data_IF_264732322629
#
_entry.id   IF_264732322629
#
_cell.length_a   1.000
_cell.length_b   1.000
_cell.length_c   1.000
_cell.angle_alpha   90.00
_cell.angle_beta   90.00
_cell.angle_gamma   90.00
#
_symmetry.space_group_name_H-M   'P 1'
#
loop_
_entity.id
_entity.type
_entity.pdbx_description
1 polymer ?
#
# COMPACT_ATOMS: atom_id res chain seq x y z
N UNK A 1 -9.00 8.24 -7.61
CA UNK A 1 -9.27 7.41 -6.00
C UNK A 1 -7.87 7.01 -5.34
N UNK A 2 -7.58 7.50 -4.51
CA UNK A 2 -6.00 7.44 -3.92
C UNK A 2 -6.31 6.01 -2.83
N UNK A 3 -5.50 5.43 -3.35
CA UNK A 3 -5.31 4.16 -2.72
C UNK A 3 -3.87 3.57 -2.10
N UNK A 4 -3.44 3.82 -0.57
CA UNK A 4 -2.46 3.57 0.07
C UNK A 4 -1.86 1.88 0.16
N UNK A 5 -0.74 1.85 -0.29
CA UNK A 5 0.02 0.22 0.15
C UNK A 5 1.10 0.61 0.87
N UNK A 6 0.48 -0.57 2.10
CA UNK A 6 1.65 -0.18 3.59
C UNK A 6 2.76 -1.16 2.75
N UNK A 7 4.03 0.08 2.91
CA UNK A 7 5.47 -0.02 2.37
C UNK A 7 6.30 -0.67 3.49
N UNK A 8 6.00 -1.11 3.99
CA UNK A 8 6.72 -1.33 5.65
C UNK A 8 7.20 -2.67 5.28
N UNK A 9 6.88 -3.51 4.74
CA UNK A 9 7.96 -4.73 3.98
C UNK A 9 7.69 -4.62 2.54
N UNK A 10 8.96 -5.36 1.75
CA UNK A 10 8.50 -5.66 0.55
C UNK A 10 7.63 -6.55 -0.20
N UNK A 11 7.33 -6.22 -1.31
CA UNK A 11 5.83 -7.00 -2.38
C UNK A 11 4.84 -5.52 -2.44
N UNK A 12 5.16 -4.09 -2.36
CA UNK A 12 4.02 -3.50 -2.55
C UNK A 12 4.14 -2.94 -3.81
N UNK A 13 5.11 -3.01 -5.01
CA UNK A 13 5.50 -2.45 -6.33
C UNK A 13 4.49 -3.24 -7.09
N UNK A 14 4.30 -4.56 -7.00
CA UNK A 14 3.42 -5.32 -7.63
C UNK A 14 1.36 -4.69 -7.23
N UNK A 15 1.50 -4.09 -6.36
CA UNK A 15 -0.13 -3.86 -5.85
C UNK A 15 -0.35 -2.17 -6.49
N UNK A 16 1.19 -1.51 -6.89
CA UNK A 16 1.10 -0.14 -6.72
C UNK A 16 0.90 -0.40 -8.18
N UNK A 17 1.69 -0.87 -9.20
CA UNK A 17 1.47 -1.47 -10.68
C UNK A 17 0.36 -1.65 -11.04
N UNK A 18 -0.61 -2.16 -10.27
CA UNK A 18 -1.70 -2.96 -10.48
C UNK A 18 -2.57 -1.89 -10.40
N UNK A 19 -2.72 -0.74 -9.51
CA UNK A 19 -3.53 0.01 -9.17
C UNK A 19 -3.55 1.41 -10.25
N UNK A 20 -2.37 0.88 -10.35
CA UNK A 20 -1.94 2.27 -11.53
C UNK A 20 -3.05 1.76 -12.77
N UNK A 21 -2.58 0.58 -13.82
CA UNK A 21 -3.17 0.14 -14.28
C UNK A 21 -4.84 0.16 -14.38
N UNK A 22 -5.50 0.17 -13.15
CA UNK A 22 -6.79 -0.07 -13.01
C UNK A 22 -7.12 1.43 -12.88
N UNK A 23 -6.62 2.52 -13.04
CA UNK A 23 -6.71 4.24 -12.97
C UNK A 23 -6.89 4.33 -11.89
N UNK A 24 -6.52 4.03 -10.16
CA UNK A 24 -6.00 4.43 -9.04
C UNK A 24 -4.48 5.52 -9.25
N UNK A 25 -4.85 5.95 -8.38
CA UNK A 25 -3.63 6.54 -7.81
C UNK A 25 -2.67 5.95 -6.64
N UNK A 26 -1.91 4.99 -6.55
CA UNK A 26 -1.29 4.42 -5.54
C UNK A 26 -0.19 5.34 -4.83
N UNK A 27 -0.28 5.78 -2.90
CA UNK A 27 0.39 6.03 -2.66
C UNK A 27 1.08 4.94 -1.84
N UNK A 28 2.79 5.23 -1.68
CA UNK A 28 3.30 4.26 -0.34
C UNK A 28 2.73 4.63 0.94
N UNK A 29 2.91 3.98 1.67
CA UNK A 29 2.45 4.22 3.18
C UNK A 29 3.50 3.63 4.16
N UNK A 30 4.05 4.52 5.07
CA UNK A 30 4.84 4.07 5.45
C UNK A 30 4.80 4.49 7.63
N UNK A 31 4.01 5.34 7.22
CA UNK A 31 3.72 6.59 8.60
C UNK A 31 2.07 6.47 8.87
N UNK A 32 1.84 6.66 9.86
CA UNK A 32 0.31 7.27 9.77
C UNK A 32 -0.28 7.70 9.32
N UNK A 33 0.86 9.17 9.26
CA UNK A 33 0.60 10.30 8.59
C UNK A 33 -0.10 10.49 7.06
N UNK A 34 0.98 9.35 6.71
CA UNK A 34 0.24 9.27 5.04
C UNK A 34 -1.36 8.53 4.90
N UNK A 35 -1.60 8.38 5.55
CA UNK A 35 -3.06 7.62 5.88
C UNK A 35 -4.14 8.46 5.58
N UNK A 36 -3.59 10.02 5.50
CA UNK A 36 -4.80 11.57 5.94
C UNK A 36 -5.60 11.16 3.77
N UNK A 37 -6.52 11.30 3.65
CA UNK A 37 -6.78 11.89 2.48
C UNK A 37 -6.87 10.60 1.52
N UNK A 38 -6.48 9.38 1.60
CA UNK A 38 -6.84 7.71 1.77
C UNK A 38 -8.44 7.05 0.99
N UNK A 39 -8.14 6.34 0.10
CA UNK A 39 -9.66 6.28 0.08
C UNK A 39 -9.88 4.73 0.12
N UNK A 40 -8.64 4.14 0.54
CA UNK A 40 -7.96 3.05 1.47
C UNK A 40 -6.90 2.59 1.06
N UNK A 41 -6.75 0.94 2.26
CA UNK A 41 -5.27 0.64 2.41
C UNK A 41 -4.78 -0.65 1.84
N UNK A 42 -4.12 -0.84 0.59
CA UNK A 42 -3.90 -2.16 0.91
C UNK A 42 -2.44 -2.57 2.02
N UNK A 43 -2.93 -3.97 2.58
CA UNK A 43 -1.76 -4.20 3.04
C UNK A 43 -1.33 -5.60 2.79
N UNK A 44 -0.23 -5.45 1.97
CA UNK A 44 0.34 -6.37 1.35
C UNK A 44 0.60 -7.44 2.28
N UNK A 45 0.90 -8.70 1.33
CA UNK A 45 1.02 -9.75 2.15
C UNK A 45 2.82 -9.91 2.44
N UNK A 46 3.42 -10.63 3.24
CA UNK A 46 4.65 -10.68 3.95
C UNK A 46 4.89 -12.56 4.60
N UNK A 47 5.61 -12.75 4.85
CA UNK A 47 5.63 -14.02 5.72
C UNK A 47 4.96 -13.64 6.75
N UNK A 48 3.78 -14.92 7.43
CA UNK A 48 3.33 -14.76 8.26
C UNK A 48 3.81 -14.16 9.52
N UNK A 49 5.24 -14.26 9.68
CA UNK A 49 5.62 -14.37 10.93
C UNK A 49 6.58 -12.99 11.09
N UNK A 50 6.68 -12.21 10.13
CA UNK A 50 7.15 -10.57 10.62
C UNK A 50 6.59 -9.40 11.80
N UNK A 51 6.10 -10.03 12.44
CA UNK A 51 5.46 -9.07 13.54
C UNK A 51 5.80 -9.40 14.60
N UNK A 52 7.24 -8.95 15.45
CA UNK A 52 7.53 -9.62 16.79
C UNK A 52 8.35 -8.24 17.05
#
# INVERSE_FOLDING_TARGET
>A
MRIGALASQGDFAAHAEMLGSLGADPVEVRTSDELEGLDGLVIPGGESTTIT
#
